data_IF_117818951432
#
_entry.id   IF_117818951432
#
_cell.length_a   1.000
_cell.length_b   1.000
_cell.length_c   1.000
_cell.angle_alpha   90.00
_cell.angle_beta   90.00
_cell.angle_gamma   90.00
#
_symmetry.space_group_name_H-M   'P 1'
#
loop_
_entity.id
_entity.type
_entity.pdbx_description
1 polymer ?
#
# COMPACT_ATOMS: atom_id res chain seq x y z
N UNK A 1 24.45 -0.38 -1.02
CA UNK A 1 25.08 -1.60 -0.37
C UNK A 1 23.99 -2.55 0.06
N UNK A 2 23.66 -3.89 -0.38
CA UNK A 2 22.85 -4.51 0.33
C UNK A 2 23.51 -5.27 1.44
N UNK A 3 22.86 -5.55 2.40
CA UNK A 3 23.58 -6.40 3.68
C UNK A 3 24.20 -5.72 4.68
N UNK A 4 23.96 -4.86 5.79
CA UNK A 4 24.28 -5.05 7.18
C UNK A 4 23.26 -5.01 8.11
N UNK A 5 22.90 -5.91 8.78
CA UNK A 5 21.54 -6.30 9.84
C UNK A 5 20.39 -6.10 9.10
N UNK A 6 20.13 -7.24 8.74
CA UNK A 6 17.89 -7.32 8.80
C UNK A 6 17.87 -7.48 10.22
N UNK A 7 17.50 -5.95 10.54
CA UNK A 7 16.55 -5.61 11.41
C UNK A 7 15.41 -6.78 11.20
N UNK A 8 14.85 -7.32 12.22
CA UNK A 8 13.56 -7.68 11.42
C UNK A 8 12.67 -6.74 11.07
N UNK A 9 11.90 -6.82 10.03
CA UNK A 9 11.42 -5.92 8.76
C UNK A 9 9.90 -5.10 10.10
N UNK A 10 9.49 -5.85 11.04
CA UNK A 10 8.30 -5.41 12.07
C UNK A 10 9.00 -4.50 12.84
N UNK A 11 10.51 -4.69 13.76
CA UNK A 11 11.61 -3.67 14.29
C UNK A 11 11.54 -2.71 13.49
N UNK A 12 11.63 -2.74 12.31
CA UNK A 12 11.97 -1.28 10.99
C UNK A 12 10.55 -0.40 10.76
N UNK A 13 9.45 -1.00 10.89
CA UNK A 13 8.29 -1.10 10.60
C UNK A 13 7.90 -0.28 12.30
N UNK A 14 8.26 -0.81 13.35
CA UNK A 14 7.90 -0.30 14.81
C UNK A 14 8.43 1.06 14.44
N UNK A 15 9.92 1.37 14.44
CA UNK A 15 11.05 2.72 13.89
C UNK A 15 10.15 3.62 13.33
N UNK A 16 9.97 3.19 12.46
CA UNK A 16 9.35 4.39 11.31
C UNK A 16 7.94 4.58 11.85
N UNK A 17 6.99 3.93 12.41
CA UNK A 17 5.68 4.38 12.98
C UNK A 17 5.93 5.27 14.03
N UNK A 18 6.78 5.16 14.68
CA UNK A 18 7.16 5.74 16.13
C UNK A 18 7.74 7.37 16.08
N UNK A 19 8.68 7.23 14.75
CA UNK A 19 9.25 8.54 14.29
C UNK A 19 8.20 9.12 13.77
N UNK A 20 7.34 8.77 12.72
CA UNK A 20 6.33 9.53 11.51
C UNK A 20 5.33 9.95 11.98
N UNK A 21 4.85 8.70 12.86
CA UNK A 21 3.27 8.61 13.42
C UNK A 21 2.32 8.88 12.00
N UNK A 22 1.98 7.92 11.06
CA UNK A 22 1.32 8.03 10.28
C UNK A 22 -0.07 7.79 10.26
N UNK A 23 -0.64 7.94 9.52
CA UNK A 23 -2.57 8.44 9.92
C UNK A 23 -2.99 7.23 8.96
N UNK A 24 -2.03 7.20 7.81
CA UNK A 24 -2.43 6.03 6.98
C UNK A 24 -0.85 5.12 6.45
N UNK A 25 -0.88 3.57 6.51
CA UNK A 25 0.27 3.45 5.63
C UNK A 25 0.03 2.24 5.25
N UNK A 26 0.52 2.30 3.55
CA UNK A 26 0.82 1.46 2.98
C UNK A 26 2.58 0.75 2.60
N UNK A 27 1.81 -0.63 3.02
CA UNK A 27 3.29 -1.88 3.00
C UNK A 27 3.03 -2.47 2.11
N UNK A 28 3.84 -2.30 0.85
CA UNK A 28 4.38 -2.75 -0.64
C UNK A 28 5.40 -4.19 -0.33
N UNK A 29 5.03 -5.31 -0.97
CA UNK A 29 5.65 -6.22 -1.12
C UNK A 29 6.10 -7.61 0.32
N UNK A 30 4.87 -7.34 0.86
CA UNK A 30 4.71 -8.66 2.37
C UNK A 30 5.31 -9.66 1.59
N UNK A 31 4.88 -10.24 0.37
CA UNK A 31 4.71 -11.30 -0.42
C UNK A 31 3.93 -12.94 0.61
N UNK A 32 2.95 -12.33 1.61
CA UNK A 32 2.52 -13.06 2.60
C UNK A 32 1.12 -12.80 2.05
N UNK A 33 0.21 -14.05 2.40
CA UNK A 33 -1.17 -13.37 2.80
C UNK A 33 -1.34 -13.02 3.91
N UNK A 34 -2.29 -12.14 4.46
CA UNK A 34 -2.69 -11.68 5.64
C UNK A 34 -2.25 -12.83 6.79
N UNK A 35 -1.42 -12.67 7.57
CA UNK A 35 -1.37 -13.79 8.86
C UNK A 35 -2.36 -13.48 9.84
N UNK A 36 -2.80 -14.84 10.21
CA UNK A 36 -3.90 -14.83 11.21
C UNK A 36 -3.65 -13.77 12.82
N UNK A 37 -2.22 -13.15 12.73
CA UNK A 37 -1.40 -12.24 14.02
C UNK A 37 -1.71 -11.06 13.10
N UNK A 38 -1.44 -10.85 12.10
CA UNK A 38 -1.95 -8.93 11.54
C UNK A 38 -2.59 -8.47 12.14
N UNK A 39 -3.71 -8.38 12.48
CA UNK A 39 -4.61 -7.62 13.04
C UNK A 39 -3.99 -7.15 14.34
N UNK A 40 -3.39 -8.14 15.74
CA UNK A 40 -2.61 -7.86 16.79
C UNK A 40 -1.61 -6.76 16.35
N UNK A 41 -0.45 -7.54 15.50
CA UNK A 41 0.32 -6.78 15.11
C UNK A 41 0.46 -5.56 14.67
N UNK A 42 -0.43 -4.92 14.12
CA UNK A 42 -1.17 -3.67 13.49
C UNK A 42 -1.83 -2.99 14.46
N UNK A 43 -2.19 -3.61 15.63
CA UNK A 43 -2.78 -2.82 16.75
C UNK A 43 -2.11 -2.43 17.32
N UNK A 44 -0.73 -3.11 17.73
CA UNK A 44 0.22 -2.98 18.96
C UNK A 44 1.19 -1.57 17.83
N UNK A 45 0.69 -1.47 16.76
CA UNK A 45 1.53 0.27 16.15
C UNK A 45 0.15 0.91 16.24
N UNK A 46 -0.82 0.72 16.46
CA UNK A 46 -1.97 1.87 16.97
C UNK A 46 -2.21 1.94 15.44
N UNK A 47 -2.45 1.11 14.68
CA UNK A 47 -3.96 0.66 13.50
C UNK A 47 -4.99 -0.14 13.74
N UNK A 48 -5.03 -0.63 15.16
CA UNK A 48 -6.54 -1.56 15.30
C UNK A 48 -7.32 -2.16 14.67
N UNK A 49 -6.23 -2.99 13.88
CA UNK A 49 -6.71 -4.52 13.44
C UNK A 49 -7.43 -3.57 12.16
N UNK A 50 -7.44 -2.53 11.69
CA UNK A 50 -7.95 -2.02 10.34
C UNK A 50 -6.95 -1.72 9.37
N UNK A 51 -7.09 -2.67 8.52
CA UNK A 51 -6.85 -2.61 6.91
C UNK A 51 -7.15 -3.31 6.06
N UNK A 52 -6.66 -2.86 4.55
CA UNK A 52 -7.27 -3.47 3.16
C UNK A 52 -6.13 -4.61 2.94
N UNK A 53 -6.29 -5.61 2.09
CA UNK A 53 -4.91 -5.97 1.17
C UNK A 53 -5.82 -6.51 0.06
N UNK A 54 -4.99 -6.75 -1.19
CA UNK A 54 -5.26 -6.85 -2.67
C UNK A 54 -5.20 -8.35 -2.96
N UNK A 55 -5.02 -8.99 -2.04
CA UNK A 55 -5.10 -10.80 -2.14
C UNK A 55 -5.97 -10.88 -2.73
N UNK A 56 -6.30 -11.74 -3.75
CA UNK A 56 -7.68 -12.46 -4.24
C UNK A 56 -7.59 -14.08 -3.83
N UNK A 57 -8.40 -14.82 -4.22
CA UNK A 57 -8.70 -16.28 -4.42
C UNK A 57 -7.50 -16.99 -5.04
N UNK A 58 -7.12 -16.62 -5.89
CA UNK A 58 -6.12 -17.45 -7.13
C UNK A 58 -4.66 -16.54 -6.89
N UNK A 59 -4.60 -15.36 -6.33
CA UNK A 59 -3.64 -14.74 -5.85
C UNK A 59 -2.89 -14.20 -4.92
N UNK A 60 -1.69 -14.61 -4.16
CA UNK A 60 -1.41 -13.31 -2.94
C UNK A 60 -1.01 -12.05 -3.69
N UNK A 61 -1.73 -10.87 -2.82
CA UNK A 61 -1.75 -9.76 -2.84
C UNK A 61 -0.30 -9.68 -2.15
N UNK A 62 0.20 -7.99 -3.15
CA UNK A 62 1.14 -7.65 -2.52
C UNK A 62 1.27 -6.31 -2.06
N UNK A 63 0.08 -5.41 -1.80
CA UNK A 63 -0.11 -4.03 -1.11
C UNK A 63 -1.07 -4.51 0.19
N UNK A 64 -0.86 -4.07 1.26
CA UNK A 64 -1.11 -3.85 2.75
C UNK A 64 -1.60 -2.43 2.47
N UNK A 65 -3.06 -1.56 3.05
CA UNK A 65 -3.21 -0.41 3.48
C UNK A 65 -3.98 -0.48 5.24
N UNK A 66 -3.40 0.01 5.83
CA UNK A 66 -3.93 -0.09 7.11
C UNK A 66 -4.07 1.79 7.68
N UNK A 67 -4.55 1.99 8.89
CA UNK A 67 -4.86 3.11 9.49
C UNK A 67 -5.23 3.66 10.78
N UNK A 68 -5.35 4.30 11.23
CA UNK A 68 -5.21 4.60 12.82
C UNK A 68 -6.98 4.65 12.91
N UNK A 69 -7.31 4.51 14.30
CA UNK A 69 -8.89 4.47 14.80
C UNK A 69 -9.05 5.96 13.75
N UNK A 70 -10.77 6.18 13.94
CA UNK A 70 -11.17 7.49 13.66
C UNK A 70 -11.15 7.72 12.51
N UNK A 71 -10.17 7.14 11.27
CA UNK A 71 -9.81 7.42 10.04
C UNK A 71 -11.16 6.93 9.31
N UNK A 72 -11.78 7.92 8.15
CA UNK A 72 -13.37 7.15 7.77
C UNK A 72 -12.49 6.43 6.38
N UNK A 73 -12.17 5.21 5.95
CA UNK A 73 -11.01 4.72 5.10
C UNK A 73 -12.19 3.90 3.80
N UNK A 74 -12.49 4.47 2.93
CA UNK A 74 -13.60 3.68 2.04
C UNK A 74 -13.11 2.79 0.76
N UNK A 75 -12.99 1.50 0.71
CA UNK A 75 -12.26 1.39 -0.35
C UNK A 75 -12.89 1.87 -1.81
N UNK A 76 -12.34 2.30 -2.70
CA UNK A 76 -12.32 3.27 -3.46
C UNK A 76 -12.29 2.30 -5.20
N UNK A 77 -11.15 1.60 -4.91
CA UNK A 77 -11.00 1.03 -6.81
C UNK A 77 -9.49 -0.36 -5.93
N UNK A 78 -9.64 -1.34 -6.52
CA UNK A 78 -8.91 -2.28 -5.99
C UNK A 78 -7.93 -2.96 -7.40
N UNK A 79 -6.79 -3.59 -7.33
CA UNK A 79 -6.46 -4.43 -8.35
C UNK A 79 -5.06 -4.92 -7.62
N UNK A 80 -4.56 -6.09 -8.82
CA UNK A 80 -3.63 -6.67 -8.46
C UNK A 80 -1.99 -5.77 -8.08
N UNK A 81 -2.01 -4.41 -8.39
CA UNK A 81 -1.19 -3.15 -8.84
C UNK A 81 -1.44 -2.35 -8.13
N UNK A 82 -2.61 -2.15 -7.56
CA UNK A 82 -2.69 -1.08 -6.68
C UNK A 82 -3.92 -0.72 -5.34
N UNK A 83 -4.18 -0.65 -4.79
CA UNK A 83 -5.41 -0.46 -3.36
C UNK A 83 -5.55 1.29 -3.89
N UNK A 84 -6.75 1.74 -3.90
CA UNK A 84 -7.19 2.73 -3.66
C UNK A 84 -8.12 3.35 -2.95
N UNK A 85 -8.16 4.57 -2.27
CA UNK A 85 -8.66 4.61 -0.94
C UNK A 85 -8.82 5.41 -1.13
N UNK A 86 -10.64 5.99 -0.16
CA UNK A 86 -11.04 7.59 -0.26
C UNK A 86 -11.24 7.82 1.12
N UNK A 87 -9.86 9.16 1.76
CA UNK A 87 -10.30 9.35 3.21
C UNK A 87 -10.32 10.69 3.53
N UNK A 88 -11.44 11.13 4.22
CA UNK A 88 -12.51 12.48 3.76
C UNK A 88 -12.79 12.81 2.35
N UNK A 89 -11.80 14.00 2.19
CA UNK A 89 -12.00 14.03 0.58
C UNK A 89 -11.03 14.07 -0.13
N UNK A 90 -10.11 13.84 0.28
CA UNK A 90 -8.85 12.90 -0.14
C UNK A 90 -8.84 11.41 -1.18
N UNK A 91 -8.53 11.30 -2.51
CA UNK A 91 -8.34 9.96 -2.99
C UNK A 91 -6.82 9.69 -2.81
N UNK A 92 -6.55 8.67 -2.29
CA UNK A 92 -5.04 7.79 -2.15
C UNK A 92 -4.74 6.38 -3.00
N UNK A 93 -3.57 6.17 -4.12
CA UNK A 93 -3.80 5.41 -4.63
C UNK A 93 -2.20 4.90 -3.81
N UNK A 94 -2.11 3.48 -3.39
CA UNK A 94 -0.75 2.67 -3.07
C UNK A 94 -0.92 1.93 -4.35
N UNK A 95 0.18 2.11 -4.70
CA UNK A 95 1.03 0.99 -5.88
C UNK A 95 2.09 0.66 -5.68
N UNK A 96 1.89 -0.87 -6.38
CA UNK A 96 3.14 -1.76 -6.45
C UNK A 96 3.17 -2.31 -7.92
N UNK A 97 3.56 -1.86 -8.61
CA UNK A 97 3.66 -2.20 -10.06
C UNK A 97 4.18 -3.35 -10.37
N UNK A 98 3.81 -4.48 -11.33
CA UNK A 98 4.30 -4.97 -11.73
C UNK A 98 6.26 -4.93 -12.64
N UNK A 99 6.99 -5.60 -12.41
CA UNK A 99 8.39 -5.15 -13.48
C UNK A 99 8.08 -5.12 -14.67
N UNK A 100 7.21 -6.57 -15.10
CA UNK A 100 6.95 -6.53 -16.60
C UNK A 100 6.19 -5.05 -17.33
N UNK A 101 6.58 -4.96 -18.18
CA UNK A 101 6.26 -3.73 -19.06
C UNK A 101 5.05 -3.89 -19.50
N UNK A 102 4.64 -5.04 -20.19
CA UNK A 102 2.78 -5.44 -20.45
C UNK A 102 2.13 -5.55 -19.87
N UNK A 103 2.41 -6.14 -18.04
CA UNK A 103 1.59 -6.31 -17.27
C UNK A 103 1.36 -4.71 -16.93
N UNK A 104 2.05 -3.86 -16.33
CA UNK A 104 2.11 -2.84 -15.47
C UNK A 104 1.56 -1.73 -16.39
N UNK A 105 1.26 -1.97 -17.57
CA UNK A 105 0.24 -1.01 -18.65
C UNK A 105 -1.18 -1.02 -18.32
N UNK A 106 -1.38 -2.32 -17.31
CA UNK A 106 -2.83 -2.40 -16.74
C UNK A 106 -3.38 -0.91 -15.97
N UNK A 107 -2.17 -1.10 -15.04
CA UNK A 107 -1.92 -0.33 -13.84
C UNK A 107 -2.37 1.52 -14.39
N UNK A 108 -1.10 1.95 -15.41
CA UNK A 108 -1.57 3.25 -15.97
C UNK A 108 -2.81 3.57 -16.36
N UNK A 109 -3.09 2.29 -17.06
CA UNK A 109 -4.99 2.69 -17.34
C UNK A 109 -6.12 3.06 -16.71
N UNK A 110 -5.54 1.84 -15.25
CA UNK A 110 -6.70 1.58 -14.06
C UNK A 110 -6.14 3.31 -13.63
N UNK A 111 -5.25 3.53 -13.13
CA UNK A 111 -4.93 5.32 -12.39
C UNK A 111 -5.48 6.46 -13.42
N UNK A 112 -5.48 6.39 -14.92
CA UNK A 112 -5.48 7.25 -15.38
C UNK A 112 -6.87 7.39 -15.52
N UNK A 113 -8.11 6.30 -15.79
CA UNK A 113 -9.11 6.52 -15.24
C UNK A 113 -9.86 7.16 -13.81
N UNK A 114 -8.97 6.30 -12.99
CA UNK A 114 -9.17 7.31 -11.31
C UNK A 114 -9.15 8.91 -11.43
N UNK A 115 -7.81 9.41 -11.58
CA UNK A 115 -7.04 10.39 -12.10
C UNK A 115 -8.63 11.69 -12.77
N UNK A 116 -9.49 11.37 -13.34
CA UNK A 116 -10.20 11.33 -14.79
C UNK A 116 -11.52 11.75 -13.80
N UNK A 117 -11.76 11.15 -12.52
CA UNK A 117 -13.07 11.27 -12.06
C UNK A 117 -12.71 11.44 -10.35
N UNK A 118 -11.92 12.11 -9.99
CA UNK A 118 -11.37 12.49 -8.32
C UNK A 118 -10.44 13.73 -8.30
N UNK A 119 -11.11 14.37 -7.54
CA UNK A 119 -9.69 15.35 -7.10
C UNK A 119 -10.04 15.85 -5.67
N UNK A 120 -9.51 16.13 -4.87
CA UNK A 120 -8.05 15.88 -5.28
C UNK A 120 -7.37 14.68 -4.85
N UNK A 121 -6.34 13.69 -5.52
CA UNK A 121 -5.67 12.58 -5.40
C UNK A 121 -4.24 12.56 -5.65
N UNK A 122 -3.88 11.78 -4.57
CA UNK A 122 -2.48 11.07 -4.80
C UNK A 122 -2.10 9.92 -4.84
N UNK A 123 -0.82 9.31 -5.55
CA UNK A 123 -0.51 8.12 -6.43
C UNK A 123 0.89 8.17 -5.57
N UNK A 124 1.10 6.90 -4.54
CA UNK A 124 2.55 6.79 -3.62
C UNK A 124 2.38 5.21 -4.12
N UNK A 125 3.77 4.92 -4.01
CA UNK A 125 4.55 3.74 -4.20
C UNK A 125 5.55 3.24 -4.83
N UNK A 126 5.85 2.02 -4.99
CA UNK A 126 7.02 1.67 -6.14
C UNK A 126 6.54 1.32 -7.70
N UNK A 127 6.51 2.20 -8.20
CA UNK A 127 6.26 1.62 -10.06
C UNK A 127 6.54 1.08 -10.58
N UNK A 128 7.83 0.51 -10.48
CA UNK A 128 9.00 -0.17 -11.09
C UNK A 128 9.92 0.07 -12.36
N UNK A 129 9.05 1.18 -12.58
CA UNK A 129 10.10 2.59 -13.96
C UNK A 129 10.68 3.24 -13.40
N UNK A 130 12.52 3.39 -14.00
CA UNK A 130 12.97 4.40 -13.74
C UNK A 130 12.74 5.97 -15.06
N UNK A 131 12.18 6.85 -14.41
CA UNK A 131 11.86 8.11 -15.59
C UNK A 131 12.43 8.56 -16.70
N UNK A 132 14.26 8.87 -15.97
CA UNK A 132 15.07 9.16 -16.94
C UNK A 132 16.06 8.50 -16.39
N UNK A 133 17.25 7.69 -16.99
CA UNK A 133 18.36 7.56 -16.66
C UNK A 133 19.52 8.28 -17.09
N UNK A 134 20.06 9.49 -16.26
CA UNK A 134 21.33 10.12 -17.07
C UNK A 134 22.28 9.18 -17.62
#
# INVERSE_FOLDING_TARGET
MRGIRRQNPWTYLEEIVKEYKPELLGIVEPLIRPPAKLPLELGRLGFDSMFLHNDTPSKVGNIWVCWREGNVVTLYALSQQHITVKVGNLVLSFVHANSAYGIRRSLWSELTQIGLAVEPWDVVGDFNIVLMSK
#
